data_IF_449809191264
#
_entry.id   IF_449809191264
#
_cell.length_a   1.000
_cell.length_b   1.000
_cell.length_c   1.000
_cell.angle_alpha   90.00
_cell.angle_beta   90.00
_cell.angle_gamma   90.00
#
_symmetry.space_group_name_H-M   'P 1'
#
loop_
_entity.id
_entity.type
_entity.pdbx_description
1 polymer ?
#
# COMPACT_ATOMS: atom_id res chain seq x y z
N UNK A 1 3.98 42.02 84.16
CA UNK A 1 3.68 42.70 83.26
C UNK A 1 3.22 42.04 82.06
N UNK A 2 2.10 41.96 81.32
CA UNK A 2 0.68 42.59 81.78
C UNK A 2 -0.02 40.81 81.15
N UNK A 3 -1.10 40.51 81.58
CA UNK A 3 -1.83 39.26 81.22
C UNK A 3 -3.29 40.18 80.51
N UNK A 4 -3.52 39.09 79.70
CA UNK A 4 -5.55 39.34 79.18
C UNK A 4 -5.28 39.71 77.69
N UNK A 5 -6.22 39.36 76.87
CA UNK A 5 -7.83 38.56 77.00
C UNK A 5 -8.22 38.47 75.92
N UNK A 6 -8.90 37.17 75.78
CA UNK A 6 -9.93 37.26 74.79
C UNK A 6 -11.20 38.00 75.21
N UNK A 7 -11.88 38.69 74.23
CA UNK A 7 -13.34 38.99 74.15
C UNK A 7 -14.34 38.08 73.91
N UNK A 8 -15.88 38.38 74.07
CA UNK A 8 -16.52 37.11 74.31
C UNK A 8 -17.68 37.67 73.11
N UNK A 9 -18.18 36.08 72.35
CA UNK A 9 -19.08 35.39 71.74
C UNK A 9 -20.70 37.00 71.53
N UNK A 10 -20.57 37.25 70.85
CA UNK A 10 -22.55 37.58 70.66
C UNK A 10 -22.87 36.82 69.60
N UNK A 11 -24.40 36.44 70.36
CA UNK A 11 -25.25 35.33 69.25
C UNK A 11 -25.77 36.41 68.99
N UNK A 12 -26.59 36.82 67.67
CA UNK A 12 -27.70 37.48 66.56
C UNK A 12 -28.79 36.60 65.90
N UNK A 13 -30.24 36.55 66.01
CA UNK A 13 -30.84 35.26 65.37
C UNK A 13 -30.84 35.58 64.13
N UNK A 14 -31.45 34.92 63.51
CA UNK A 14 -31.37 34.60 61.74
C UNK A 14 -32.21 35.98 61.23
N UNK A 15 -31.57 36.60 60.29
CA UNK A 15 -32.40 37.69 58.89
C UNK A 15 -32.85 36.39 58.18
N UNK A 16 -33.95 36.08 57.67
CA UNK A 16 -34.69 34.98 56.85
C UNK A 16 -34.43 36.15 55.42
N UNK A 17 -33.10 35.80 54.42
CA UNK A 17 -33.11 36.30 53.08
C UNK A 17 -33.47 34.94 52.36
N UNK A 18 -34.56 35.07 51.53
CA UNK A 18 -34.92 34.60 50.44
C UNK A 18 -33.60 34.53 49.45
N UNK A 19 -32.59 33.47 49.26
CA UNK A 19 -31.91 33.73 48.16
C UNK A 19 -31.87 31.93 47.46
N UNK A 20 -32.64 32.83 46.05
CA UNK A 20 -32.65 31.79 44.79
C UNK A 20 -31.21 31.07 44.68
N UNK A 21 -32.03 29.66 44.45
CA UNK A 21 -30.88 28.65 43.87
C UNK A 21 -30.24 29.55 42.73
N UNK A 22 -29.46 29.53 42.33
CA UNK A 22 -28.73 29.78 41.15
C UNK A 22 -28.71 28.08 40.24
N UNK A 23 -29.71 28.16 38.83
CA UNK A 23 -29.56 27.44 38.57
C UNK A 23 -28.09 26.57 37.56
N UNK A 24 -27.81 25.79 37.31
CA UNK A 24 -27.32 24.92 36.47
C UNK A 24 -26.11 25.50 35.96
N UNK A 25 -25.13 25.68 37.04
CA UNK A 25 -23.70 25.66 36.95
C UNK A 25 -23.02 24.15 35.56
N UNK A 26 -23.58 24.47 34.69
CA UNK A 26 -22.32 23.40 33.61
C UNK A 26 -21.05 22.97 34.38
N UNK A 27 -21.00 21.86 34.80
CA UNK A 27 -19.90 21.12 35.92
C UNK A 27 -19.06 20.74 34.21
N UNK A 28 -17.26 21.69 34.79
CA UNK A 28 -16.38 21.09 33.63
C UNK A 28 -16.41 19.58 33.45
N UNK A 29 -16.08 18.98 32.24
CA UNK A 29 -16.37 17.76 32.18
C UNK A 29 -14.90 17.02 32.84
N UNK A 30 -15.22 15.97 33.58
CA UNK A 30 -13.95 15.42 34.26
C UNK A 30 -13.68 14.16 33.30
N UNK A 31 -12.35 13.90 33.62
CA UNK A 31 -11.77 12.64 32.93
C UNK A 31 -12.46 11.36 32.93
N UNK A 32 -12.99 10.53 33.53
CA UNK A 32 -14.18 9.89 33.81
C UNK A 32 -15.28 10.06 33.77
N UNK A 33 -16.34 11.26 33.38
CA UNK A 33 -17.30 11.34 32.24
C UNK A 33 -16.80 11.48 31.15
N UNK A 34 -15.92 11.89 30.38
CA UNK A 34 -15.49 11.88 29.02
C UNK A 34 -14.90 10.01 28.48
N UNK A 35 -14.59 9.79 29.66
CA UNK A 35 -14.34 8.11 29.01
C UNK A 35 -15.41 7.22 29.32
N UNK A 36 -16.42 7.78 30.08
CA UNK A 36 -17.64 7.10 29.98
C UNK A 36 -18.22 7.52 28.55
N UNK A 37 -18.51 8.85 28.30
CA UNK A 37 -18.50 8.95 26.97
C UNK A 37 -18.23 8.18 25.52
N UNK A 38 -16.75 7.76 25.64
CA UNK A 38 -15.98 7.52 24.67
C UNK A 38 -16.44 5.61 24.70
N UNK A 39 -16.70 5.51 25.85
CA UNK A 39 -17.33 3.81 26.49
C UNK A 39 -18.60 3.80 25.57
N UNK A 40 -19.55 4.37 25.36
CA UNK A 40 -20.89 4.38 25.39
C UNK A 40 -20.82 4.45 23.55
N UNK A 41 -19.90 5.41 22.83
CA UNK A 41 -19.83 5.90 20.94
C UNK A 41 -18.84 4.15 21.21
N UNK A 42 -18.12 3.55 21.39
CA UNK A 42 -17.75 2.57 20.86
C UNK A 42 -18.37 1.24 20.91
N UNK A 43 -19.63 1.07 22.45
CA UNK A 43 -20.43 0.63 21.85
C UNK A 43 -21.01 0.48 20.83
N UNK A 44 -21.86 1.72 20.48
CA UNK A 44 -22.60 2.26 19.38
C UNK A 44 -21.84 1.46 18.17
N UNK A 45 -20.61 2.13 18.27
CA UNK A 45 -19.32 1.75 16.89
C UNK A 45 -19.55 0.33 16.47
N UNK A 46 -19.34 -1.03 17.51
CA UNK A 46 -19.64 -1.95 17.61
C UNK A 46 -20.97 -2.61 16.94
N UNK A 47 -21.93 -1.76 17.28
CA UNK A 47 -23.34 -2.22 16.76
C UNK A 47 -23.84 -1.64 15.12
N UNK A 48 -22.77 -0.76 14.95
CA UNK A 48 -22.60 0.11 13.88
C UNK A 48 -22.36 -1.51 12.49
N UNK A 49 -21.21 -1.63 13.08
CA UNK A 49 -20.10 -2.67 12.24
C UNK A 49 -20.21 -3.69 12.04
N UNK A 50 -21.08 -4.38 13.20
CA UNK A 50 -21.87 -5.57 13.08
C UNK A 50 -22.76 -5.43 12.26
N UNK A 51 -24.06 -4.75 11.75
CA UNK A 51 -24.78 -4.46 11.39
C UNK A 51 -24.16 -4.07 9.72
N UNK A 52 -23.18 -3.27 9.55
CA UNK A 52 -22.58 -3.29 8.24
C UNK A 52 -21.72 -4.66 7.44
N UNK A 53 -21.46 -5.95 8.61
CA UNK A 53 -20.94 -6.53 8.32
C UNK A 53 -21.91 -7.46 8.23
N UNK A 54 -23.31 -7.74 8.75
CA UNK A 54 -24.50 -8.48 8.30
C UNK A 54 -24.67 -8.41 6.92
N UNK A 55 -24.77 -6.94 6.32
CA UNK A 55 -25.16 -6.59 4.80
C UNK A 55 -24.14 -7.04 3.94
N UNK A 56 -22.78 -6.80 4.54
CA UNK A 56 -21.33 -7.46 3.45
C UNK A 56 -21.91 -8.60 3.18
N UNK A 57 -22.17 -9.47 4.15
CA UNK A 57 -22.75 -10.90 3.81
C UNK A 57 -23.47 -11.60 3.02
N UNK A 58 -24.19 -10.37 3.34
CA UNK A 58 -25.70 -10.28 2.62
C UNK A 58 -25.74 -10.04 0.60
N UNK A 59 -24.66 -9.01 0.80
CA UNK A 59 -24.36 -8.84 -0.80
C UNK A 59 -23.26 -9.96 -1.43
N UNK A 60 -21.98 -10.71 -0.22
CA UNK A 60 -21.65 -11.82 -0.62
C UNK A 60 -22.43 -13.17 -1.18
N UNK A 61 -23.13 -13.12 -1.05
CA UNK A 61 -24.31 -14.36 -1.06
C UNK A 61 -25.29 -13.84 -2.46
N UNK A 62 -25.78 -12.61 -2.44
CA UNK A 62 -26.38 -12.61 -3.98
C UNK A 62 -25.16 -12.19 -4.82
N UNK A 63 -23.60 -11.63 -4.95
CA UNK A 63 -22.72 -11.81 -5.61
C UNK A 63 -22.54 -13.38 -6.30
N UNK A 64 -21.82 -14.13 -5.05
CA UNK A 64 -21.99 -15.62 -5.41
C UNK A 64 -23.09 -16.13 -6.12
N UNK A 65 -24.30 -16.14 -5.92
CA UNK A 65 -25.68 -16.70 -6.83
C UNK A 65 -25.45 -16.14 -8.14
N UNK A 66 -25.35 -14.85 -8.56
CA UNK A 66 -24.83 -14.28 -9.89
C UNK A 66 -23.55 -14.31 -10.39
N UNK A 67 -22.74 -15.13 -9.75
CA UNK A 67 -21.23 -15.47 -10.51
C UNK A 67 -20.22 -13.94 -10.26
N UNK A 68 -21.03 -12.99 -9.96
CA UNK A 68 -20.02 -12.02 -9.40
C UNK A 68 -19.11 -11.49 -8.43
N UNK A 69 -18.20 -10.98 -8.81
CA UNK A 69 -16.54 -10.82 -8.31
C UNK A 69 -16.89 -10.40 -6.75
N UNK A 70 -16.02 -10.86 -5.68
CA UNK A 70 -16.21 -10.24 -4.28
C UNK A 70 -15.20 -9.17 -4.67
N UNK A 71 -14.36 -8.80 -4.87
CA UNK A 71 -13.43 -7.74 -5.00
C UNK A 71 -13.25 -7.11 -5.72
N UNK A 72 -13.59 -5.71 -6.19
CA UNK A 72 -13.31 -4.17 -7.10
C UNK A 72 -12.64 -3.25 -6.69
N UNK A 73 -11.71 -2.78 -7.35
CA UNK A 73 -11.26 -1.68 -6.96
C UNK A 73 -11.67 -0.38 -6.65
N UNK A 74 -12.18 -0.63 -8.23
CA UNK A 74 -13.12 0.70 -8.54
C UNK A 74 -14.23 1.01 -7.35
N UNK A 75 -15.16 0.15 -6.50
CA UNK A 75 -15.54 0.17 -5.70
C UNK A 75 -15.17 0.51 -4.58
N UNK A 76 -14.27 -0.12 -4.23
CA UNK A 76 -13.24 0.28 -2.96
C UNK A 76 -12.90 1.74 -2.68
N UNK A 77 -12.78 2.63 -4.12
CA UNK A 77 -12.24 3.72 -3.87
C UNK A 77 -13.48 4.75 -4.55
N UNK A 78 -14.52 4.27 -4.32
CA UNK A 78 -15.71 4.83 -4.74
C UNK A 78 -16.02 4.84 -2.96
N UNK A 79 -16.39 4.15 -1.96
CA UNK A 79 -16.26 3.80 -0.83
C UNK A 79 -15.25 4.66 -0.18
N UNK A 80 -13.69 4.97 -0.13
CA UNK A 80 -13.09 5.87 0.15
C UNK A 80 -13.58 7.10 -0.55
N UNK A 81 -13.85 7.65 -1.29
CA UNK A 81 -14.10 8.63 -2.06
C UNK A 81 -15.41 9.23 -1.09
N UNK A 82 -16.50 8.56 -0.48
CA UNK A 82 -17.82 9.00 -0.31
C UNK A 82 -17.35 9.20 1.43
N UNK A 83 -16.75 8.33 1.92
CA UNK A 83 -16.25 8.24 3.53
C UNK A 83 -15.29 9.62 3.92
N UNK A 84 -14.17 9.81 3.08
CA UNK A 84 -13.44 10.79 3.56
C UNK A 84 -14.15 11.87 3.15
N UNK A 85 -15.00 12.05 1.91
CA UNK A 85 -16.01 13.15 1.74
C UNK A 85 -17.16 13.76 2.73
N UNK A 86 -17.62 12.43 3.93
CA UNK A 86 -18.43 12.82 4.54
C UNK A 86 -17.69 13.54 6.08
N UNK A 87 -16.19 13.41 6.23
CA UNK A 87 -15.44 13.10 7.34
C UNK A 87 -15.53 14.78 7.10
N UNK A 88 -16.37 15.53 8.56
CA UNK A 88 -16.29 17.15 8.97
C UNK A 88 -15.18 16.46 10.74
N UNK A 89 -15.00 15.69 11.02
CA UNK A 89 -14.50 15.61 12.39
C UNK A 89 -13.02 15.73 12.83
N UNK A 90 -12.75 15.86 13.69
CA UNK A 90 -10.97 15.72 13.70
C UNK A 90 -10.16 14.62 13.49
N UNK A 91 -10.16 13.55 12.74
CA UNK A 91 -9.66 12.36 12.94
C UNK A 91 -9.09 12.73 11.48
N UNK A 92 -7.84 12.59 11.16
CA UNK A 92 -6.70 12.57 10.04
C UNK A 92 -7.73 11.69 8.69
N UNK A 93 -7.80 12.61 7.53
CA UNK A 93 -8.34 11.97 6.51
C UNK A 93 -7.69 10.51 6.11
N UNK A 94 -6.15 10.46 6.44
CA UNK A 94 -4.93 9.38 6.10
C UNK A 94 -5.59 7.85 7.23
N UNK A 95 -6.11 8.39 8.65
CA UNK A 95 -6.53 7.14 9.50
C UNK A 95 -7.29 6.58 9.14
N UNK A 96 -8.43 7.77 8.79
CA UNK A 96 -10.34 7.52 8.34
C UNK A 96 -10.09 5.86 7.22
N UNK A 97 -8.78 6.58 6.08
CA UNK A 97 -8.55 5.84 5.10
C UNK A 97 -7.95 3.94 5.30
N UNK A 98 -7.23 4.09 6.53
CA UNK A 98 -6.57 2.70 7.13
C UNK A 98 -7.97 1.99 7.77
N UNK A 99 -8.65 2.66 8.64
CA UNK A 99 -9.70 2.70 9.81
C UNK A 99 -10.70 1.37 8.64
N UNK A 100 -11.29 2.50 7.25
CA UNK A 100 -12.17 1.78 6.37
C UNK A 100 -11.53 0.87 5.20
N UNK A 101 -10.09 0.66 5.22
CA UNK A 101 -9.33 -0.14 4.29
C UNK A 101 -9.41 -1.68 5.10
N UNK A 102 -9.10 -1.68 6.46
CA UNK A 102 -8.86 -2.78 7.41
C UNK A 102 -10.37 -3.31 7.29
N UNK A 103 -11.59 -2.53 7.86
CA UNK A 103 -12.96 -2.83 7.71
C UNK A 103 -13.84 -3.59 6.88
N UNK A 104 -13.10 -2.94 5.19
CA UNK A 104 -13.47 -3.47 4.16
C UNK A 104 -12.82 -5.01 3.76
N UNK A 105 -11.46 -4.70 4.32
CA UNK A 105 -10.97 -6.16 4.58
C UNK A 105 -11.48 -7.69 5.04
N UNK A 106 -11.63 -7.16 6.39
CA UNK A 106 -12.61 -7.96 7.52
C UNK A 106 -13.87 -8.41 6.97
N UNK A 107 -14.43 -7.54 6.52
CA UNK A 107 -16.17 -7.71 5.84
C UNK A 107 -16.39 -8.29 4.60
N UNK A 108 -14.96 -8.47 3.75
CA UNK A 108 -14.49 -9.33 2.99
C UNK A 108 -14.52 -10.82 2.88
N UNK A 109 -13.45 -10.58 4.27
CA UNK A 109 -13.06 -12.54 4.33
C UNK A 109 -14.34 -13.21 4.40
N UNK A 110 -15.71 -12.41 5.32
CA UNK A 110 -17.14 -13.44 5.64
C UNK A 110 -17.82 -13.77 4.52
N UNK A 111 -17.24 -12.77 3.31
CA UNK A 111 -17.85 -13.06 1.71
C UNK A 111 -17.11 -14.48 1.54
N UNK A 112 -16.21 -14.38 0.99
CA UNK A 112 -15.38 -15.74 0.60
C UNK A 112 -13.78 -15.36 1.01
N UNK A 113 -13.49 -16.48 1.17
CA UNK A 113 -11.40 -16.49 1.27
C UNK A 113 -11.16 -15.98 0.60
N UNK A 114 -10.64 -14.46 -0.12
CA UNK A 114 -10.26 -13.89 -0.69
C UNK A 114 -8.52 -14.62 -0.86
N UNK A 115 -7.71 -15.53 -1.95
CA UNK A 115 -6.53 -15.82 -1.92
C UNK A 115 -5.89 -14.29 -2.65
N UNK A 116 -4.70 -14.18 -2.39
CA UNK A 116 -3.53 -13.22 -2.90
C UNK A 116 -2.62 -13.61 -3.28
N UNK A 117 -1.38 -14.10 -4.11
CA UNK A 117 -0.49 -14.25 -3.99
C UNK A 117 0.48 -12.87 -4.32
N UNK A 118 1.64 -12.97 -3.66
CA UNK A 118 2.75 -11.94 -3.51
C UNK A 118 3.89 -13.09 -3.79
N UNK A 119 5.28 -12.25 -3.93
CA UNK A 119 6.42 -11.91 -3.86
C UNK A 119 6.82 -12.33 -2.54
N UNK A 120 6.94 -14.03 -2.18
CA UNK A 120 7.46 -13.68 -0.35
C UNK A 120 9.02 -13.35 -0.33
N UNK A 121 9.12 -13.81 0.85
CA UNK A 121 8.90 -13.73 2.51
C UNK A 121 7.72 -13.38 3.09
N UNK A 122 6.96 -13.67 4.05
CA UNK A 122 6.22 -12.63 4.50
C UNK A 122 7.14 -11.40 4.91
N UNK A 123 6.41 -10.26 5.31
CA UNK A 123 6.67 -9.34 5.67
C UNK A 123 7.90 -8.70 4.78
N UNK A 124 8.02 -9.11 3.73
CA UNK A 124 8.88 -8.31 2.41
C UNK A 124 7.95 -7.34 1.97
N UNK A 125 8.69 -6.32 1.60
CA UNK A 125 7.65 -4.81 0.90
C UNK A 125 6.28 -5.53 -0.20
N UNK A 126 6.59 -6.55 -0.77
CA UNK A 126 6.09 -7.36 -1.96
C UNK A 126 4.56 -7.67 -0.93
N UNK A 127 4.91 -8.47 0.10
CA UNK A 127 3.94 -8.81 0.88
C UNK A 127 3.47 -7.49 1.79
N UNK A 128 3.61 -6.87 2.32
CA UNK A 128 3.04 -4.98 2.94
C UNK A 128 2.69 -4.36 1.50
N UNK A 129 3.26 -4.38 0.58
CA UNK A 129 1.82 -4.23 -0.09
C UNK A 129 0.73 -4.91 -0.43
N UNK A 130 0.98 -5.93 -0.78
CA UNK A 130 -0.64 -6.58 -0.19
C UNK A 130 -1.25 -6.71 0.45
N UNK A 131 -0.79 -6.39 1.87
CA UNK A 131 -1.82 -6.22 3.22
C UNK A 131 -2.53 -4.64 3.10
N UNK A 132 -1.30 -4.09 2.64
CA UNK A 132 -1.92 -2.39 2.67
C UNK A 132 -2.94 -2.67 1.66
N UNK A 133 -3.43 -3.26 0.44
CA UNK A 133 -4.27 -2.90 -0.56
C UNK A 133 -4.84 -4.10 -0.17
N UNK A 134 -5.52 -4.97 0.48
CA UNK A 134 -6.13 -5.93 0.58
C UNK A 134 -7.01 -6.50 2.09
N UNK A 135 -5.88 -5.85 2.80
CA UNK A 135 -5.87 -6.12 4.33
C UNK A 135 -5.23 -7.26 5.25
N UNK A 136 -5.15 -7.60 6.31
CA UNK A 136 -4.57 -8.29 7.04
C UNK A 136 -5.52 -9.79 6.65
N UNK A 137 -6.72 -9.70 7.53
CA UNK A 137 -7.64 -10.78 7.02
C UNK A 137 -7.84 -11.57 5.80
N UNK A 138 -6.85 -11.48 4.29
CA UNK A 138 -7.13 -11.84 3.02
C UNK A 138 -5.82 -12.90 3.58
N UNK A 139 -5.86 -14.34 2.75
CA UNK A 139 -5.34 -15.05 2.77
C UNK A 139 -4.08 -14.50 1.78
N UNK A 140 -2.93 -14.58 2.24
CA UNK A 140 -1.46 -13.96 1.54
C UNK A 140 -0.64 -15.30 0.96
N UNK A 141 -0.66 -15.71 0.28
CA UNK A 141 0.02 -16.86 -0.50
C UNK A 141 1.19 -16.37 -1.24
N UNK A 142 2.73 -16.85 -0.16
CA UNK A 142 3.53 -16.07 -0.56
C UNK A 142 4.66 -16.96 -1.47
N UNK A 143 4.76 -16.93 -2.76
CA UNK A 143 5.81 -17.50 -3.24
C UNK A 143 7.19 -17.30 -3.84
N UNK A 144 8.08 -18.14 -4.06
CA UNK A 144 9.58 -18.11 -4.16
C UNK A 144 9.58 -17.23 -5.71
N UNK A 145 8.95 -16.54 -6.76
CA UNK A 145 9.24 -15.86 -7.85
C UNK A 145 8.23 -14.90 -8.35
N UNK A 146 8.06 -14.00 -9.02
CA UNK A 146 7.57 -13.10 -9.55
C UNK A 146 6.63 -13.88 -10.79
N UNK A 147 7.47 -14.75 -11.47
CA UNK A 147 6.56 -15.77 -12.50
C UNK A 147 5.64 -16.79 -11.63
N UNK A 148 6.04 -17.22 -10.22
CA UNK A 148 5.16 -18.30 -9.68
C UNK A 148 4.04 -17.39 -9.30
N UNK A 149 4.04 -15.82 -9.05
CA UNK A 149 2.90 -15.15 -8.69
C UNK A 149 1.94 -15.00 -10.19
N UNK A 150 2.91 -14.63 -11.13
CA UNK A 150 1.82 -15.55 -12.01
C UNK A 150 1.09 -16.24 -12.67
N UNK A 151 2.07 -17.14 -12.38
CA UNK A 151 1.24 -18.68 -12.88
C UNK A 151 0.01 -19.28 -11.39
N UNK A 152 0.23 -18.66 -10.71
CA UNK A 152 -1.23 -18.88 -9.83
C UNK A 152 -2.45 -17.93 -10.24
N UNK A 153 -2.16 -16.54 -10.10
CA UNK A 153 -3.11 -15.93 -11.07
C UNK A 153 -3.81 -16.83 -12.21
N UNK A 154 -3.25 -17.12 -13.23
CA UNK A 154 -3.24 -17.77 -14.36
C UNK A 154 -4.03 -19.29 -14.53
N UNK A 155 -3.50 -19.73 -13.38
CA UNK A 155 -4.15 -21.11 -13.16
C UNK A 155 -5.00 -21.02 -12.24
N UNK A 156 -5.68 -19.88 -11.76
CA UNK A 156 -7.16 -19.52 -11.10
C UNK A 156 -7.06 -20.42 -9.99
N UNK A 157 -5.56 -20.35 -9.10
CA UNK A 157 -5.18 -21.10 -7.77
C UNK A 157 -5.64 -19.74 -7.03
N UNK A 158 -5.25 -18.66 -7.11
CA UNK A 158 -5.49 -17.46 -6.56
C UNK A 158 -6.84 -16.29 -7.21
N UNK A 159 -7.41 -15.57 -6.46
CA UNK A 159 -7.94 -14.78 -6.97
C UNK A 159 -6.69 -13.32 -8.07
N UNK A 160 -6.02 -12.93 -6.98
CA UNK A 160 -5.13 -11.44 -7.41
C UNK A 160 -3.91 -12.34 -6.88
N UNK A 161 -3.13 -11.33 -7.72
CA UNK A 161 -1.19 -11.71 -7.67
C UNK A 161 -0.80 -9.83 -6.90
N UNK A 162 0.09 -9.55 -6.68
CA UNK A 162 1.12 -8.56 -6.13
C UNK A 162 2.23 -8.74 -6.84
N UNK A 163 3.02 -8.18 -7.56
CA UNK A 163 4.00 -7.96 -8.19
C UNK A 163 4.83 -6.74 -8.40
N UNK A 164 5.88 -6.05 -8.12
CA UNK A 164 6.73 -5.07 -8.35
C UNK A 164 6.97 -4.74 -9.52
N UNK A 165 6.80 -3.55 -10.30
CA UNK A 165 7.04 -2.86 -11.66
C UNK A 165 7.59 -2.15 -11.59
N UNK A 166 8.29 -1.14 -10.70
CA UNK A 166 9.24 -0.30 -10.98
C UNK A 166 9.76 -0.04 -9.26
N UNK A 167 10.95 0.58 -8.93
CA UNK A 167 11.15 0.87 -7.85
C UNK A 167 12.08 2.73 -8.39
N UNK A 168 11.85 3.57 -7.84
CA UNK A 168 12.18 5.08 -8.18
C UNK A 168 13.65 4.76 -7.76
N UNK A 169 14.34 3.90 -7.59
CA UNK A 169 15.97 4.22 -7.11
C UNK A 169 16.37 3.21 -8.03
N UNK A 170 16.18 1.43 -8.47
CA UNK A 170 16.65 0.94 -9.13
C UNK A 170 16.23 0.33 -10.54
N UNK A 171 14.93 1.44 -10.41
CA UNK A 171 14.17 1.43 -12.09
C UNK A 171 13.21 0.33 -12.06
N UNK A 172 12.99 -0.49 -13.17
CA UNK A 172 12.02 -1.09 -13.64
C UNK A 172 12.30 -2.76 -13.34
N UNK A 173 11.31 -3.73 -13.49
CA UNK A 173 11.80 -5.18 -12.95
C UNK A 173 11.46 -5.70 -14.19
N UNK A 174 12.70 -6.51 -14.46
CA UNK A 174 12.85 -7.05 -15.55
C UNK A 174 11.42 -8.36 -15.55
N UNK A 175 11.76 -8.65 -14.67
CA UNK A 175 10.76 -10.28 -14.53
C UNK A 175 9.32 -10.00 -14.82
N UNK A 176 8.47 -8.78 -14.04
CA UNK A 176 7.79 -8.78 -14.42
C UNK A 176 7.50 -8.06 -15.64
N UNK A 177 7.98 -7.31 -16.28
CA UNK A 177 7.93 -6.85 -17.37
C UNK A 177 7.81 -8.44 -18.24
N UNK A 178 8.90 -9.05 -18.82
CA UNK A 178 8.80 -10.36 -19.47
C UNK A 178 7.25 -11.16 -19.30
N UNK A 179 6.88 -10.94 -17.58
CA UNK A 179 5.42 -12.53 -17.69
C UNK A 179 4.73 -11.75 -18.58
N UNK A 180 4.34 -9.99 -18.63
CA UNK A 180 3.51 -9.79 -18.90
C UNK A 180 3.63 -10.32 -20.64
N UNK A 181 4.55 -10.58 -21.22
CA UNK A 181 5.16 -11.12 -22.56
C UNK A 181 4.56 -12.20 -22.60
N UNK A 182 4.68 -13.27 -21.90
CA UNK A 182 4.53 -14.52 -22.12
C UNK A 182 2.98 -14.63 -21.32
N UNK A 183 2.47 -14.45 -20.46
CA UNK A 183 0.88 -14.38 -20.16
C UNK A 183 -0.11 -13.34 -19.80
N UNK A 184 -0.24 -12.90 -21.53
CA UNK A 184 -1.27 -11.93 -22.14
C UNK A 184 -2.71 -11.81 -21.53
N UNK A 185 -2.96 -12.84 -21.16
CA UNK A 185 -3.90 -13.15 -20.18
C UNK A 185 -4.69 -12.50 -18.72
N UNK A 186 -3.36 -12.07 -18.32
CA UNK A 186 -3.48 -11.64 -17.00
C UNK A 186 -3.09 -10.21 -17.09
N UNK A 187 -4.27 -9.38 -16.66
CA UNK A 187 -4.25 -7.71 -16.43
C UNK A 187 -4.06 -7.08 -15.01
N UNK A 188 -3.41 -5.85 -15.37
CA UNK A 188 -3.59 -5.02 -14.14
C UNK A 188 -4.77 -4.29 -13.67
N UNK A 189 -5.14 -4.76 -12.83
CA UNK A 189 -6.71 -4.56 -12.05
C UNK A 189 -6.49 -3.06 -11.34
N UNK A 190 -5.22 -2.76 -10.76
CA UNK A 190 -4.48 -1.71 -9.50
C UNK A 190 -3.66 -1.35 -9.14
N UNK A 191 -2.99 -0.69 -9.21
CA UNK A 191 -1.56 0.06 -8.60
C UNK A 191 -1.63 -0.46 -7.14
N UNK A 192 -0.81 -0.05 -6.51
CA UNK A 192 0.32 -0.03 -5.01
C UNK A 192 1.02 0.75 -4.77
N UNK A 193 1.57 2.36 -4.50
CA UNK A 193 2.52 3.05 -4.82
C UNK A 193 2.56 3.17 -3.20
N UNK A 194 4.04 2.59 -3.06
CA UNK A 194 4.55 2.08 -1.27
C UNK A 194 5.73 3.00 -1.39
N UNK A 195 5.92 3.52 -0.65
CA UNK A 195 7.16 4.51 0.18
C UNK A 195 7.96 3.46 0.84
N UNK A 196 9.12 3.53 0.90
CA UNK A 196 10.30 2.13 1.14
C UNK A 196 11.09 2.79 2.28
N UNK A 197 10.83 2.70 3.45
CA UNK A 197 11.99 2.66 4.75
C UNK A 197 12.54 2.13 5.08
N UNK A 198 13.60 2.22 5.07
CA UNK A 198 14.72 0.98 5.72
C UNK A 198 14.94 1.10 7.01
N UNK A 199 14.94 0.39 7.75
CA UNK A 199 15.06 0.29 9.43
C UNK A 199 16.39 -0.53 9.81
N UNK A 200 17.72 -0.04 10.28
CA UNK A 200 18.43 -0.69 11.25
C UNK A 200 17.65 -1.65 12.40
N UNK A 201 17.57 -2.93 12.35
CA UNK A 201 17.21 -3.81 13.42
C UNK A 201 18.26 -4.77 13.98
N UNK A 202 18.00 -4.99 15.51
CA UNK A 202 19.15 -6.02 16.10
C UNK A 202 18.71 -6.41 17.34
N UNK A 203 19.15 -7.26 17.85
CA UNK A 203 18.59 -6.98 19.62
C UNK A 203 20.01 -6.62 20.75
N UNK A 204 21.45 -6.35 19.40
CA UNK A 204 21.97 -5.84 20.45
C UNK A 204 22.45 -4.95 20.48
N UNK A 205 22.93 -3.82 21.14
CA UNK A 205 23.10 -2.62 20.99
C UNK A 205 24.26 -2.37 19.56
N UNK A 206 23.97 -1.23 19.18
CA UNK A 206 24.21 -0.87 17.83
C UNK A 206 25.83 -0.70 17.49
N UNK A 207 26.69 -0.61 18.28
CA UNK A 207 27.84 -0.40 18.64
C UNK A 207 28.45 -2.07 19.24
N UNK A 208 28.12 -2.65 19.47
CA UNK A 208 28.68 -4.32 19.72
C UNK A 208 28.37 -5.04 18.08
N UNK A 209 27.53 -4.10 16.92
CA UNK A 209 27.03 -5.07 15.67
C UNK A 209 28.55 -5.57 14.78
N UNK A 210 28.40 -6.47 14.43
CA UNK A 210 29.87 -7.16 13.75
C UNK A 210 29.14 -7.51 12.40
N UNK A 211 27.96 -7.91 12.02
CA UNK A 211 27.48 -7.82 10.39
C UNK A 211 25.97 -7.29 10.58
N UNK A 212 26.05 -6.92 9.71
CA UNK A 212 24.34 -6.75 8.48
C UNK A 212 24.29 -7.44 7.71
N UNK A 213 23.12 -8.05 8.14
CA UNK A 213 22.20 -8.91 6.61
C UNK A 213 21.20 -8.12 6.03
N UNK A 214 21.45 -7.92 4.97
CA UNK A 214 20.14 -7.20 3.62
C UNK A 214 20.21 -7.68 2.21
N UNK A 215 19.05 -7.58 1.60
CA UNK A 215 19.78 -7.94 0.42
C UNK A 215 20.38 -7.00 -0.42
N UNK A 216 21.32 -7.40 -1.56
CA UNK A 216 22.30 -6.37 -2.11
C UNK A 216 21.10 -4.77 -2.38
N UNK A 217 20.12 -4.48 -3.22
CA UNK A 217 19.70 -3.62 -3.22
C UNK A 217 19.37 -2.92 -2.04
N UNK A 218 19.07 -2.73 -1.13
CA UNK A 218 18.63 -2.45 0.20
C UNK A 218 19.63 -1.88 1.24
N UNK A 219 21.34 -3.02 1.25
CA UNK A 219 22.32 -2.66 1.63
C UNK A 219 23.43 -1.09 0.56
N UNK A 220 22.92 -1.50 -0.40
CA UNK A 220 23.23 -0.68 -1.60
C UNK A 220 22.50 1.01 -1.21
N UNK A 221 21.26 1.16 -1.09
CA UNK A 221 20.38 1.98 -0.95
C UNK A 221 20.50 2.35 0.77
N UNK A 222 21.27 2.38 1.70
CA UNK A 222 21.44 2.35 2.92
C UNK A 222 23.26 2.62 3.47
N UNK A 223 23.68 2.75 2.18
CA UNK A 223 25.27 2.67 1.78
C UNK A 223 25.93 3.63 2.28
N UNK A 224 25.53 5.08 2.68
CA UNK A 224 25.82 5.95 3.32
C UNK A 224 25.86 5.93 4.40
N UNK A 225 24.95 5.85 4.98
CA UNK A 225 24.56 5.90 6.63
C UNK A 225 25.01 4.52 7.13
N UNK A 226 24.99 3.10 6.64
CA UNK A 226 25.88 2.25 7.27
C UNK A 226 27.32 2.55 7.23
N UNK A 227 27.97 3.64 6.12
CA UNK A 227 29.71 3.11 6.34
C UNK A 227 29.69 4.40 7.77
N UNK A 228 29.08 5.21 7.66
CA UNK A 228 29.10 6.12 8.68
C UNK A 228 28.86 5.42 9.93
N UNK A 229 28.13 4.71 10.15
CA UNK A 229 27.53 4.37 11.49
C UNK A 229 28.03 3.04 12.02
N UNK A 230 27.85 2.32 10.83
CA UNK A 230 28.45 1.23 11.39
C UNK A 230 30.01 0.31 10.31
N UNK A 231 30.79 1.37 10.22
CA UNK A 231 32.04 1.01 9.16
C UNK A 231 32.66 -0.46 9.41
N UNK A 232 32.51 -0.68 10.91
CA UNK A 232 33.37 -2.39 11.12
C UNK A 232 32.66 -3.41 10.79
N UNK A 233 30.96 -2.94 10.87
CA UNK A 233 30.17 -4.26 10.24
C UNK A 233 30.48 -4.51 8.94
N UNK A 234 30.40 -5.80 9.02
CA UNK A 234 30.22 -6.92 7.63
C UNK A 234 29.15 -6.81 7.27
N UNK A 235 28.88 -6.29 6.09
CA UNK A 235 27.76 -6.24 5.15
C UNK A 235 27.48 -7.34 4.42
N UNK A 236 26.22 -8.19 4.20
CA UNK A 236 26.35 -9.46 4.09
C UNK A 236 25.01 -9.65 3.24
N UNK A 237 25.38 -10.14 1.70
CA UNK A 237 24.00 -9.95 1.25
C UNK A 237 22.87 -11.38 1.34
N UNK A 238 21.55 -11.24 1.16
CA UNK A 238 20.95 -12.09 1.45
C UNK A 238 19.82 -12.16 0.82
N UNK A 239 19.06 -13.14 0.48
CA UNK A 239 17.69 -13.16 -0.59
C UNK A 239 16.84 -12.40 -0.21
N UNK A 240 16.81 -11.82 0.82
CA UNK A 240 15.59 -10.88 0.75
C UNK A 240 15.74 -10.03 2.10
N UNK A 241 14.97 -8.66 2.21
CA UNK A 241 14.91 -7.78 3.98
C UNK A 241 14.82 -8.53 4.97
N UNK A 242 13.38 -9.28 4.53
CA UNK A 242 12.73 -10.18 5.52
C UNK A 242 13.42 -11.31 5.91
N UNK A 243 13.74 -12.18 5.51
CA UNK A 243 15.18 -13.11 5.72
C UNK A 243 16.22 -12.76 5.99
N UNK A 244 16.96 -11.20 5.88
CA UNK A 244 17.55 -10.37 6.76
C UNK A 244 17.52 -10.83 8.37
N UNK A 245 15.80 -9.93 8.41
CA UNK A 245 15.43 -10.23 9.91
C UNK A 245 15.36 -11.46 10.86
N UNK A 246 15.01 -12.29 9.75
CA UNK A 246 14.98 -13.70 10.31
C UNK A 246 16.44 -14.12 11.17
N UNK A 247 17.52 -13.77 10.16
CA UNK A 247 18.59 -14.09 10.53
C UNK A 247 19.32 -13.25 11.61
N UNK A 248 18.79 -12.00 11.33
CA UNK A 248 19.48 -11.04 12.65
C UNK A 248 18.86 -11.63 14.14
N UNK A 249 17.70 -12.31 13.96
CA UNK A 249 16.84 -12.95 15.23
C UNK A 249 17.84 -13.88 15.99
N UNK A 250 18.73 -14.29 14.99
CA UNK A 250 19.05 -16.12 15.39
C UNK A 250 20.27 -16.30 15.69
N UNK A 251 21.72 -14.59 14.73
CA UNK A 251 22.39 -14.75 15.22
C UNK A 251 23.12 -13.49 16.25
N UNK A 252 23.54 -13.83 17.31
CA UNK A 252 24.04 -12.37 18.40
C UNK A 252 25.27 -11.45 17.35
N UNK A 253 25.10 -10.41 18.00
CA UNK A 253 26.07 -9.27 17.37
C UNK A 253 25.62 -8.80 15.95
N UNK A 254 24.48 -9.15 15.21
CA UNK A 254 23.56 -9.27 13.78
C UNK A 254 22.54 -8.02 14.04
N UNK A 255 22.96 -7.40 12.69
CA UNK A 255 21.42 -6.41 12.50
C UNK A 255 20.94 -6.93 11.36
N UNK A 256 20.01 -6.48 10.86
CA UNK A 256 19.57 -6.64 9.87
C UNK A 256 19.01 -4.82 8.80
N UNK A 257 19.28 -4.49 7.73
CA UNK A 257 18.56 -3.92 7.13
C UNK A 257 16.99 -4.22 6.48
N UNK A 258 15.95 -4.22 6.94
CA UNK A 258 14.84 -4.59 6.91
C UNK A 258 13.55 -3.24 7.24
N UNK A 259 11.82 -3.49 6.77
CA UNK A 259 10.92 -3.59 6.73
C UNK A 259 10.70 -2.75 8.32
N UNK A 260 9.60 -1.86 9.44
CA UNK A 260 9.36 -1.85 10.34
C UNK A 260 8.69 -2.80 11.11
N UNK A 261 7.26 -3.38 10.12
CA UNK A 261 6.55 -4.60 10.52
C UNK A 261 7.89 -5.70 10.77
N UNK A 262 8.90 -5.92 10.00
CA UNK A 262 9.36 -7.29 9.93
C UNK A 262 10.01 -7.10 11.15
N UNK A 263 10.54 -6.20 12.16
CA UNK A 263 11.05 -5.89 13.16
C UNK A 263 9.88 -6.80 14.48
N UNK A 264 8.44 -6.44 14.28
CA UNK A 264 7.64 -6.87 14.98
C UNK A 264 7.66 -8.21 15.37
N UNK A 265 7.53 -8.95 13.69
CA UNK A 265 7.22 -10.14 13.83
C UNK A 265 8.53 -10.83 13.73
N UNK A 266 9.58 -10.75 13.91
CA UNK A 266 10.91 -11.21 14.08
C UNK A 266 11.60 -10.83 16.01
N UNK A 267 11.03 -10.00 16.20
CA UNK A 267 11.06 -9.74 17.93
C UNK A 267 12.07 -9.02 17.73
N UNK A 268 12.83 -7.88 16.32
CA UNK A 268 14.25 -7.49 16.93
C UNK A 268 13.59 -6.03 17.43
N UNK A 269 14.91 -5.00 17.84
CA UNK A 269 14.15 -4.05 18.11
C UNK A 269 14.94 -3.10 16.87
N UNK A 270 13.94 -2.13 16.85
CA UNK A 270 13.91 -0.88 15.73
C UNK A 270 15.46 0.20 16.63
N UNK A 271 16.36 0.29 15.59
CA UNK A 271 18.05 0.88 16.22
C UNK A 271 18.00 2.14 15.84
N UNK A 272 17.40 2.37 14.48
CA UNK A 272 17.32 3.26 13.37
C UNK A 272 16.39 3.21 12.44
N UNK A 273 15.64 4.21 12.26
CA UNK A 273 14.46 4.19 11.06
C UNK A 273 14.59 5.28 10.38
N UNK A 274 14.47 4.92 8.62
CA UNK A 274 14.45 5.63 7.49
C UNK A 274 16.25 6.09 7.50
N UNK A 275 16.67 5.25 7.67
CA UNK A 275 18.56 4.22 7.48
C UNK A 275 18.70 4.72 5.81
N UNK A 276 17.64 5.02 4.88
CA UNK A 276 17.81 5.20 3.11
C UNK A 276 18.37 6.26 3.01
N UNK A 277 19.32 6.15 1.88
CA UNK A 277 20.31 7.22 1.43
C UNK A 277 19.57 8.54 0.62
N UNK A 278 18.03 8.06 0.03
CA UNK A 278 17.34 8.65 -0.45
C UNK A 278 15.86 8.30 0.38
N UNK A 279 15.56 9.58 0.48
CA UNK A 279 13.91 9.87 2.02
C UNK A 279 12.54 9.21 0.88
N UNK A 280 13.06 10.00 -0.81
CA UNK A 280 11.58 9.57 -1.54
C UNK A 280 11.80 7.74 -2.56
N UNK A 281 12.05 7.02 -1.91
CA UNK A 281 12.03 5.41 -2.42
C UNK A 281 10.49 5.02 -2.13
N UNK A 282 10.35 5.01 -3.93
CA UNK A 282 9.25 4.25 -3.82
C UNK A 282 8.79 3.27 -4.72
N UNK A 283 8.55 2.06 -4.31
CA UNK A 283 7.98 1.45 -5.13
C UNK A 283 6.74 1.05 -5.52
N UNK A 284 6.29 0.55 -7.05
CA UNK A 284 5.15 0.64 -7.59
C UNK A 284 4.79 -0.62 -8.01
N UNK A 285 3.49 -1.03 -7.07
CA UNK A 285 3.30 -2.79 -7.43
C UNK A 285 1.97 -2.70 -8.27
N UNK A 286 1.82 -3.82 -8.95
CA UNK A 286 0.60 -4.06 -9.88
C UNK A 286 0.05 -5.28 -9.05
N UNK A 287 -1.85 -4.86 -9.02
CA UNK A 287 -2.48 -6.16 -8.56
C UNK A 287 -2.71 -6.11 -10.28
N UNK A 288 -2.52 -7.56 -10.46
CA UNK A 288 -2.71 -8.60 -11.35
C UNK A 288 -3.50 -9.54 -11.36
N UNK A 289 -4.80 -9.79 -12.00
CA UNK A 289 -5.96 -10.43 -12.25
C UNK A 289 -6.40 -11.10 -13.34
N UNK A 290 -6.92 -12.11 -14.07
CA UNK A 290 -7.41 -12.60 -15.21
C UNK A 290 -8.60 -11.18 -15.80
N UNK A 291 -9.31 -10.33 -15.09
CA UNK A 291 -10.22 -9.69 -15.69
C UNK A 291 -9.90 -8.28 -15.51
N UNK A 292 -10.78 -7.42 -16.47
CA UNK A 292 -10.17 -5.96 -16.04
C UNK A 292 -10.89 -5.28 -14.81
N UNK A 293 -10.44 -3.93 -14.60
CA UNK A 293 -11.17 -3.65 -13.65
C UNK A 293 -11.89 -2.39 -14.58
N UNK A 294 -13.35 -1.97 -13.95
CA UNK A 294 -14.63 -0.83 -14.15
C UNK A 294 -13.82 0.45 -14.32
N UNK A 295 -14.32 1.67 -14.67
CA UNK A 295 -13.75 3.01 -14.98
C UNK A 295 -14.36 3.64 -13.57
N UNK A 296 -13.04 4.52 -13.38
CA UNK A 296 -13.18 4.93 -11.84
C UNK A 296 -13.50 6.95 -12.43
N UNK A 297 -13.43 6.88 -13.42
CA UNK A 297 -13.02 8.48 -13.78
C UNK A 297 -11.43 8.89 -13.20
N UNK A 298 -11.15 8.85 -12.58
CA UNK A 298 -9.24 9.00 -12.45
C UNK A 298 -8.44 7.59 -12.40
N UNK A 299 -8.70 7.12 -13.52
CA UNK A 299 -8.03 5.74 -14.16
C UNK A 299 -6.50 6.39 -14.88
N UNK A 300 -5.60 5.04 -15.01
CA UNK A 300 -4.40 5.12 -15.59
C UNK A 300 -4.66 3.69 -16.31
N UNK A 301 -3.96 3.10 -17.64
CA UNK A 301 -3.65 2.32 -18.74
C UNK A 301 -2.72 2.41 -18.71
N UNK A 302 -2.04 1.25 -18.76
CA UNK A 302 -1.09 0.23 -19.36
C UNK A 302 -0.92 -0.36 -20.25
N UNK A 303 0.17 -0.07 -21.77
CA UNK A 303 0.12 -0.41 -22.56
C UNK A 303 1.41 -1.05 -22.79
N UNK A 304 1.56 -2.47 -23.68
CA UNK A 304 2.41 -2.90 -24.46
C UNK A 304 2.61 -2.75 -25.69
N UNK A 305 3.73 -2.30 -26.17
CA UNK A 305 4.16 -2.00 -27.45
C UNK A 305 4.55 -2.05 -28.40
N UNK A 306 4.91 -3.22 -29.39
CA UNK A 306 5.88 -3.28 -30.41
C UNK A 306 6.62 -2.79 -31.19
N UNK A 307 7.36 -1.87 -31.12
CA UNK A 307 7.81 -0.93 -32.38
C UNK A 307 8.67 -1.60 -33.35
N UNK A 308 8.31 -0.84 -34.65
CA UNK A 308 9.65 -1.15 -35.73
C UNK A 308 10.95 -0.35 -35.21
N UNK A 309 11.71 -1.14 -35.45
CA UNK A 309 13.24 -0.45 -34.92
C UNK A 309 14.02 0.35 -36.26
N UNK A 310 13.25 1.69 -36.62
CA UNK A 310 13.65 2.60 -37.25
C UNK A 310 13.50 4.15 -36.80
N UNK A 311 14.29 4.92 -37.51
CA UNK A 311 14.67 6.14 -36.98
C UNK A 311 13.38 7.10 -36.70
N UNK A 312 13.12 7.79 -35.63
CA UNK A 312 12.19 8.23 -35.21
C UNK A 312 10.78 7.14 -34.28
N UNK A 313 11.13 6.01 -34.94
CA UNK A 313 9.70 5.01 -34.80
C UNK A 313 8.58 5.35 -32.99
N UNK A 314 9.65 5.50 -32.11
CA UNK A 314 8.85 6.02 -30.82
C UNK A 314 8.30 7.23 -30.75
N UNK A 315 9.06 8.16 -31.35
CA UNK A 315 8.16 9.13 -31.25
C UNK A 315 7.16 9.75 -32.49
N UNK A 316 7.33 8.95 -33.45
CA UNK A 316 6.49 8.98 -34.12
C UNK A 316 4.88 8.18 -33.48
N UNK A 317 5.46 7.17 -32.69
CA UNK A 317 4.38 6.53 -32.22
C UNK A 317 3.66 6.62 -31.08
N UNK A 318 4.34 7.99 -30.25
CA UNK A 318 3.48 8.50 -28.92
C UNK A 318 2.96 9.86 -29.73
N UNK A 319 3.66 10.32 -30.81
CA UNK A 319 2.75 12.00 -30.97
C UNK A 319 1.27 11.57 -31.05
N UNK A 320 0.82 10.70 -31.44
CA UNK A 320 -0.77 10.99 -31.27
C UNK A 320 -1.29 11.28 -29.70
N UNK A 321 -0.70 10.29 -28.70
CA UNK A 321 -0.94 10.97 -27.38
C UNK A 321 -1.31 12.69 -27.13
N UNK A 322 0.26 13.46 -27.57
CA UNK A 322 0.09 14.44 -26.94
C UNK A 322 -1.24 15.34 -28.17
N UNK A 323 -1.02 15.18 -29.68
CA UNK A 323 -2.46 15.34 -30.48
C UNK A 323 -3.64 15.26 -29.77
N UNK A 324 -3.95 14.08 -29.00
CA UNK A 324 -5.25 14.02 -28.67
C UNK A 324 -4.82 14.55 -26.89
N UNK A 325 -4.03 15.15 -26.48
CA UNK A 325 -4.19 15.77 -25.27
C UNK A 325 -4.13 14.78 -23.93
N UNK A 326 -3.78 13.04 -24.16
CA UNK A 326 -3.89 11.90 -23.20
C UNK A 326 -2.32 12.24 -22.73
N UNK A 327 -2.45 12.45 -21.32
CA UNK A 327 -0.96 12.54 -20.73
C UNK A 327 -0.37 11.03 -20.59
N UNK A 328 0.98 11.05 -20.86
CA UNK A 328 1.80 10.08 -20.54
C UNK A 328 2.60 9.75 -19.23
N UNK A 329 1.98 8.70 -18.18
CA UNK A 329 3.24 8.92 -16.72
C UNK A 329 4.35 8.08 -16.68
N UNK A 330 4.42 7.17 -17.65
CA UNK A 330 5.59 6.50 -17.64
C UNK A 330 5.83 5.59 -18.65
N UNK A 331 7.13 5.40 -18.83
CA UNK A 331 7.57 4.83 -19.96
C UNK A 331 9.00 4.03 -20.00
N UNK A 332 9.33 3.06 -20.47
CA UNK A 332 10.00 1.50 -20.47
C UNK A 332 10.17 0.64 -21.59
N UNK A 333 11.63 1.00 -21.89
CA UNK A 333 12.00 0.02 -23.36
C UNK A 333 12.62 -1.49 -22.39
N UNK A 334 11.85 -2.11 -23.11
CA UNK A 334 12.42 -3.96 -22.88
C UNK A 334 12.82 -4.14 -24.07
N UNK A 335 14.61 -4.89 -23.87
CA UNK A 335 14.58 -5.59 -25.14
C UNK A 335 14.15 -6.80 -24.87
N UNK A 336 13.81 -7.30 -26.23
CA UNK A 336 13.38 -9.35 -26.18
C UNK A 336 14.65 -9.86 -26.48
N UNK A 337 14.34 -10.74 -26.26
CA UNK A 337 15.53 -11.76 -26.77
C UNK A 337 15.47 -11.95 -27.95
N UNK A 338 16.96 -11.79 -28.74
CA UNK A 338 16.43 -12.42 -30.31
C UNK A 338 15.46 -13.81 -30.75
N UNK A 339 14.83 -14.34 -31.94
CA UNK A 339 14.49 -15.60 -31.99
C UNK A 339 15.80 -16.27 -33.02
N UNK A 340 16.32 -16.83 -32.99
CA UNK A 340 17.31 -17.61 -33.48
C UNK A 340 17.09 -17.39 -35.37
N UNK A 341 17.66 -16.10 -35.55
CA UNK A 341 17.46 -14.93 -37.36
C UNK A 341 17.76 -14.32 -37.41
N UNK A 342 17.06 -13.53 -36.45
CA UNK A 342 17.16 -11.71 -36.39
C UNK A 342 18.57 -11.10 -36.25
N UNK A 343 18.66 -9.88 -36.96
CA UNK A 343 20.60 -9.66 -36.99
C UNK A 343 20.37 -8.31 -35.19
N UNK A 344 19.23 -7.88 -35.19
CA UNK A 344 19.10 -6.75 -34.23
C UNK A 344 17.39 -7.13 -33.33
N UNK A 345 18.02 -7.00 -32.05
CA UNK A 345 16.86 -6.91 -31.26
C UNK A 345 15.28 -6.42 -31.34
N UNK A 346 14.21 -7.05 -30.67
CA UNK A 346 13.12 -6.22 -30.91
C UNK A 346 13.21 -5.89 -29.67
N UNK A 347 12.24 -4.63 -30.11
CA UNK A 347 11.92 -3.51 -28.55
C UNK A 347 10.72 -3.85 -28.15
N UNK A 348 10.09 -4.02 -26.86
CA UNK A 348 8.57 -3.79 -26.62
C UNK A 348 9.01 -2.04 -25.32
N UNK A 349 7.46 -1.87 -25.43
CA UNK A 349 7.72 -0.46 -25.07
C UNK A 349 6.63 -0.74 -23.80
N UNK A 350 6.47 -0.62 -22.53
CA UNK A 350 5.54 -0.40 -21.73
C UNK A 350 5.32 1.01 -21.14
N UNK A 351 3.89 1.56 -21.19
CA UNK A 351 4.03 3.10 -21.52
C UNK A 351 2.44 2.76 -20.50
N UNK A 352 2.49 3.59 -19.37
CA UNK A 352 1.30 4.33 -18.85
C UNK A 352 0.96 5.66 -19.33
N UNK A 353 -0.64 5.51 -19.22
CA UNK A 353 -1.23 6.39 -19.95
C UNK A 353 -2.76 7.11 -19.15
N UNK A 354 -3.21 8.58 -18.88
CA UNK A 354 -3.63 8.76 -18.13
C UNK A 354 -4.96 8.57 -18.86
N UNK A 355 -6.15 7.99 -17.87
CA UNK A 355 -7.86 7.48 -18.60
C UNK A 355 -8.01 6.47 -19.06
N UNK A 356 -9.25 5.97 -19.05
CA UNK A 356 -9.54 4.43 -19.02
C UNK A 356 -9.34 4.39 -20.25
N UNK A 357 -9.61 2.89 -20.80
CA UNK A 357 -9.82 2.47 -22.12
C UNK A 357 -11.03 2.47 -23.13
N UNK A 358 -12.14 3.15 -22.09
CA UNK A 358 -13.28 3.10 -22.14
C UNK A 358 -13.22 4.48 -22.90
N UNK A 359 -12.57 5.76 -22.41
CA UNK A 359 -12.92 7.02 -22.35
C UNK A 359 -12.96 7.23 -24.23
N UNK A 360 -13.60 7.96 -24.67
CA UNK A 360 -13.21 8.17 -26.34
C UNK A 360 -11.92 9.11 -26.59
N UNK A 361 -11.62 9.43 -25.55
CA UNK A 361 -10.36 10.12 -25.96
C UNK A 361 -9.03 9.28 -25.81
N UNK A 362 -9.21 8.44 -25.01
CA UNK A 362 -8.09 7.64 -24.86
C UNK A 362 -8.21 6.01 -25.69
N UNK A 363 -9.32 5.90 -26.44
CA UNK A 363 -9.77 4.78 -27.67
C UNK A 363 -9.22 5.21 -28.66
N UNK A 364 -9.70 7.04 -29.22
CA UNK A 364 -9.02 7.62 -30.51
C UNK A 364 -7.29 7.33 -30.13
N UNK A 365 -6.64 7.46 -28.94
CA UNK A 365 -5.43 7.64 -28.82
C UNK A 365 -4.52 6.27 -28.76
N UNK A 366 -5.26 5.66 -28.59
CA UNK A 366 -4.29 3.94 -28.43
C UNK A 366 -4.50 3.04 -29.72
N UNK A 367 -5.97 3.25 -30.61
CA UNK A 367 -6.00 3.24 -31.64
C UNK A 367 -4.72 4.18 -32.73
N UNK A 368 -5.15 5.27 -32.37
CA UNK A 368 -3.87 5.98 -33.68
C UNK A 368 -2.54 5.42 -33.24
N UNK A 369 -1.96 4.74 -31.86
CA UNK A 369 -1.02 4.57 -31.29
C UNK A 369 -0.96 3.03 -32.16
N UNK A 370 -1.80 2.01 -31.76
CA UNK A 370 -2.16 0.45 -32.59
C UNK A 370 -1.36 0.84 -33.90
N UNK A 371 -1.61 1.78 -34.70
CA UNK A 371 -1.71 1.78 -36.11
C UNK A 371 -0.21 2.04 -36.72
N UNK A 372 0.42 2.31 -35.69
CA UNK A 372 2.01 2.73 -35.64
C UNK A 372 3.04 1.76 -34.91
N UNK A 373 2.37 0.71 -34.32
CA UNK A 373 3.44 -0.32 -33.66
C UNK A 373 2.76 -1.84 -34.71
N UNK A 374 4.06 -3.01 -34.46
CA UNK A 374 3.74 -4.02 -35.05
C UNK A 374 2.66 -4.73 -34.54
N UNK A 375 2.77 -4.50 -32.70
CA UNK A 375 1.99 -4.53 -32.03
C UNK A 375 1.55 -3.81 -30.75
N UNK A 376 0.18 -3.76 -30.65
CA UNK A 376 -0.27 -3.22 -28.91
C UNK A 376 -1.09 -3.77 -28.24
N UNK A 377 -0.57 -4.27 -27.07
CA UNK A 377 -2.02 -4.81 -26.00
C UNK A 377 -2.08 -4.10 -24.75
N UNK A 378 -3.19 -3.82 -24.44
CA UNK A 378 -3.70 -3.67 -23.21
C UNK A 378 -3.81 -4.26 -22.09
N UNK A 379 -2.87 -3.78 -21.14
CA UNK A 379 -2.37 -4.62 -19.89
C UNK A 379 -3.46 -4.62 -18.64
N UNK A 380 -3.92 -3.20 -18.40
CA UNK A 380 -4.98 -3.17 -18.13
C UNK A 380 -5.51 -1.39 -17.79
N UNK A 381 -6.79 -1.10 -17.34
CA UNK A 381 -7.66 -0.09 -17.27
C UNK A 381 -7.49 0.11 -15.74
N UNK A 382 -7.05 0.41 -15.01
CA UNK A 382 -7.35 0.70 -13.20
C UNK A 382 -7.10 1.93 -12.43
N UNK A 383 -7.75 2.19 -11.52
CA UNK A 383 -7.74 3.83 -10.78
C UNK A 383 -6.32 3.85 -10.41
N UNK A 384 -5.82 5.38 -10.24
CA UNK A 384 -4.87 5.59 -10.11
C UNK A 384 -4.56 5.35 -8.45
N UNK A 385 -3.27 5.14 -8.00
CA UNK A 385 -3.22 5.07 -6.21
C UNK A 385 -2.57 6.14 -5.65
N UNK A 386 -2.75 6.65 -4.89
CA UNK A 386 -2.17 7.79 -3.96
C UNK A 386 -0.70 6.40 -2.91
N UNK A 387 -0.17 7.50 -2.93
CA UNK A 387 1.18 7.28 -2.00
C UNK A 387 1.13 5.95 -0.48
N UNK A 388 1.41 5.23 -0.10
CA UNK A 388 0.93 4.16 1.12
C UNK A 388 2.70 4.27 1.55
N UNK A 389 2.54 4.29 3.24
CA UNK A 389 3.67 4.43 3.74
C UNK A 389 3.85 3.09 3.94
N UNK A 390 4.99 2.53 3.92
CA UNK A 390 5.59 1.02 4.31
C UNK A 390 5.70 0.48 5.91
#
# INVERSE_FOLDING_TARGET
>A
MARKSSPPGRTVPPAKGSAAEPADAKKAPTLASLRGEIDRIDKELVTILNRRASIATQIGQVKNTNGLEIWSAAREEEVLAKVLGASQGPLPQDTLRLIFRELMSGTRALQRTLRVACLGPKYSYSYLAAVAKFGEAVEHVTVGSIAAVFEEVNRRHVQFGIVPLENSTDGRIADTLDMFTKLPNVKIRAEVRLRIHHCLLGRCEWSQMRRVYSKSQALSQCRNWLGKNLPQAAKVEVVSTAAAAELAQREEYAGAVASKPAAQAYRLNVLAENIEDQANNLTRFAVIAETPEARTGRDKTTLMARLPNEVGSLAKSIAPLEKLGVNMTWIESFPMPTGSGDKDPAYLFFLDIEGHVTDPQVQKAIEAVRKRCERLDVLGSYPRSEIIES
#
